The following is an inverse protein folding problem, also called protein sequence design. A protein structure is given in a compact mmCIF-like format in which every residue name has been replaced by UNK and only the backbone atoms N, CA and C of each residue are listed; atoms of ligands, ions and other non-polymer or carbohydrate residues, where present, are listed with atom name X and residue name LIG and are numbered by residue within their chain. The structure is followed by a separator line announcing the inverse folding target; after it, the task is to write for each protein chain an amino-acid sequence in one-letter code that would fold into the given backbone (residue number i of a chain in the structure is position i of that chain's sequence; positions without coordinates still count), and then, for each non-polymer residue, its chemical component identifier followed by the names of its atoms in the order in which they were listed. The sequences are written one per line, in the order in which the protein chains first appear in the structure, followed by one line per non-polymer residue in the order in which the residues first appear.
data_IF_252899359298
#
_entry.id   IF_252899359298
#
_cell.length_a   1.000
_cell.length_b   1.000
_cell.length_c   1.000
_cell.angle_alpha   90.00
_cell.angle_beta   90.00
_cell.angle_gamma   90.00
#
_symmetry.space_group_name_H-M   'P 1'
#
loop_
_entity.id
_entity.type
_entity.pdbx_description
1 polymer ?
#
# COMPACT_ATOMS: atom_id res chain seq x y z
N UNK A 1 34.27 36.43 0.08
CA UNK A 1 32.75 36.04 0.54
C UNK A 1 33.44 35.21 1.33
N UNK A 2 33.19 34.87 2.59
CA UNK A 2 33.12 34.19 3.67
C UNK A 2 32.03 33.16 3.72
N UNK A 3 32.75 31.63 3.19
CA UNK A 3 31.83 30.16 3.73
C UNK A 3 30.67 30.08 4.86
N UNK A 4 30.81 31.41 5.71
CA UNK A 4 29.90 31.66 6.73
C UNK A 4 28.57 32.03 6.09
N UNK A 5 28.73 32.93 5.49
CA UNK A 5 27.79 33.78 4.81
C UNK A 5 27.09 33.08 4.10
N UNK A 6 27.42 32.13 2.93
CA UNK A 6 26.96 30.96 2.11
C UNK A 6 26.09 30.25 2.86
N UNK A 7 26.58 29.76 4.25
CA UNK A 7 25.47 28.38 4.81
C UNK A 7 24.72 29.10 5.59
N UNK A 8 24.12 30.75 5.83
CA UNK A 8 23.42 31.13 6.25
C UNK A 8 22.22 31.78 5.41
N UNK A 9 22.65 31.76 4.22
CA UNK A 9 21.83 32.65 2.86
C UNK A 9 20.76 31.20 2.52
N UNK A 10 22.23 29.91 2.26
CA UNK A 10 21.71 28.75 1.87
C UNK A 10 20.57 28.49 2.84
N UNK A 11 20.78 28.39 4.33
CA UNK A 11 20.26 27.29 5.62
C UNK A 11 18.78 28.22 5.57
N UNK A 12 18.64 29.33 5.23
CA UNK A 12 18.09 30.11 5.44
C UNK A 12 16.27 29.78 4.35
N UNK A 13 16.71 29.47 2.88
CA UNK A 13 16.26 28.93 2.22
C UNK A 13 15.26 27.81 2.35
N UNK A 14 15.89 26.33 3.50
CA UNK A 14 15.22 25.49 3.53
C UNK A 14 14.27 25.72 4.86
N UNK A 15 14.27 26.92 5.27
CA UNK A 15 13.14 26.93 6.26
C UNK A 15 11.52 27.22 6.41
N UNK A 16 11.87 27.96 4.82
CA UNK A 16 10.41 28.33 4.57
C UNK A 16 9.97 27.01 3.42
N UNK A 17 10.72 25.29 3.27
CA UNK A 17 9.88 24.50 2.92
C UNK A 17 9.28 23.92 3.75
N UNK A 18 8.19 24.30 3.81
CA UNK A 18 6.57 23.62 4.33
C UNK A 18 6.47 22.66 3.45
N UNK A 19 7.55 21.48 3.99
CA UNK A 19 6.66 19.71 3.69
C UNK A 19 5.23 19.52 4.59
N UNK A 20 4.41 20.36 3.95
CA UNK A 20 2.93 20.12 4.53
C UNK A 20 2.78 18.86 4.38
N UNK A 21 2.72 18.42 5.64
CA UNK A 21 1.88 16.97 5.36
C UNK A 21 0.74 17.20 5.62
N UNK A 22 -0.22 17.86 4.06
CA UNK A 22 -1.30 18.20 3.80
C UNK A 22 -1.71 16.62 3.84
N UNK A 23 -2.78 17.36 4.16
CA UNK A 23 -4.11 15.29 3.88
C UNK A 23 -4.19 14.87 2.72
N UNK A 24 -3.14 14.25 2.65
CA UNK A 24 -2.79 12.83 1.72
C UNK A 24 -4.26 12.67 0.47
N UNK A 25 -4.64 13.69 -0.13
CA UNK A 25 -6.27 13.50 -1.05
C UNK A 25 -5.40 12.16 -1.82
N UNK A 26 -6.31 11.05 -1.55
CA UNK A 26 -6.67 9.86 -2.56
C UNK A 26 -6.67 10.20 -3.88
N UNK A 27 -5.65 10.42 -4.27
CA UNK A 27 -5.80 10.07 -6.17
C UNK A 27 -6.93 9.19 -6.54
N UNK A 28 -7.80 9.53 -7.23
CA UNK A 28 -8.82 9.00 -7.96
C UNK A 28 -8.42 8.13 -9.23
N UNK A 29 -7.15 8.03 -9.49
CA UNK A 29 -6.60 7.72 -10.58
C UNK A 29 -7.41 6.24 -11.50
N UNK A 30 -7.81 5.67 -10.38
CA UNK A 30 -8.21 4.16 -10.92
C UNK A 30 -7.26 2.84 -10.87
N UNK A 31 -5.98 3.50 -9.99
CA UNK A 31 -4.81 2.68 -10.71
C UNK A 31 -4.09 2.93 -8.88
N UNK A 32 -3.53 1.52 -8.81
CA UNK A 32 -3.03 1.38 -7.38
C UNK A 32 -1.79 0.90 -7.61
N UNK A 33 -0.51 1.09 -7.33
CA UNK A 33 0.65 0.97 -7.45
C UNK A 33 0.98 0.14 -5.93
N UNK A 34 1.37 -1.01 -5.99
CA UNK A 34 1.85 -1.77 -4.62
C UNK A 34 2.96 -2.05 -4.71
N UNK A 35 4.15 -1.51 -3.72
CA UNK A 35 5.77 -1.83 -3.62
C UNK A 35 5.62 -3.17 -2.80
N UNK A 36 6.06 -4.16 -3.25
CA UNK A 36 6.36 -5.08 -2.38
C UNK A 36 8.19 -5.34 -2.27
N UNK A 37 8.56 -5.80 -1.14
CA UNK A 37 9.82 -6.01 -0.54
C UNK A 37 10.19 -7.62 -1.74
N UNK A 38 9.56 -8.28 -1.89
CA UNK A 38 9.82 -9.54 -2.79
C UNK A 38 8.88 -9.99 -3.64
N UNK A 39 8.96 -10.55 -4.64
CA UNK A 39 8.58 -11.12 -5.46
C UNK A 39 8.08 -12.51 -5.91
N UNK A 40 7.02 -12.77 -6.18
CA UNK A 40 6.61 -14.27 -5.87
C UNK A 40 7.20 -14.99 -6.76
N UNK A 41 7.77 -16.08 -6.64
CA UNK A 41 8.35 -17.24 -6.80
C UNK A 41 7.61 -17.92 -8.45
N UNK A 42 6.32 -17.80 -7.97
CA UNK A 42 6.04 -18.77 -9.03
C UNK A 42 4.33 -18.43 -8.88
N UNK A 43 3.69 -18.52 -10.12
CA UNK A 43 2.28 -18.12 -10.53
C UNK A 43 1.30 -19.35 -10.17
N UNK A 44 1.98 -20.63 -9.80
CA UNK A 44 0.84 -21.84 -9.89
C UNK A 44 0.71 -21.44 -8.32
N UNK A 45 -0.99 -21.60 -8.36
CA UNK A 45 -1.24 -22.14 -6.56
C UNK A 45 -1.24 -23.04 -6.34
N UNK A 46 -0.88 -24.24 -6.93
CA UNK A 46 -1.09 -26.05 -6.86
C UNK A 46 0.52 -25.77 -6.23
N UNK A 47 1.48 -25.15 -6.66
CA UNK A 47 2.44 -25.69 -6.61
C UNK A 47 3.57 -25.55 -5.50
N UNK A 48 4.23 -27.01 -5.08
CA UNK A 48 4.77 -26.41 -4.03
C UNK A 48 5.78 -25.88 -3.70
N UNK A 49 5.49 -24.80 -2.63
CA UNK A 49 7.20 -24.63 -2.24
C UNK A 49 6.66 -22.55 -2.39
N UNK A 50 5.74 -22.50 -2.87
CA UNK A 50 5.37 -21.22 -3.20
C UNK A 50 5.95 -20.36 -2.04
N UNK A 51 5.81 -18.92 -2.41
CA UNK A 51 6.41 -17.97 -1.09
C UNK A 51 5.59 -17.16 -0.86
N UNK A 52 5.39 -16.35 -0.11
CA UNK A 52 3.99 -15.44 0.62
C UNK A 52 3.78 -14.41 -0.28
N UNK A 53 5.01 -13.95 -1.16
CA UNK A 53 4.08 -13.20 -2.38
C UNK A 53 3.08 -14.08 -3.90
N UNK A 54 3.51 -15.20 -3.78
CA UNK A 54 2.74 -15.55 -4.77
C UNK A 54 1.51 -16.02 -4.29
N UNK A 55 1.09 -16.33 -2.83
CA UNK A 55 0.11 -16.02 -2.21
C UNK A 55 -1.14 -15.14 -2.20
N UNK A 56 -0.59 -13.95 -2.20
CA UNK A 56 -0.95 -12.55 -2.70
C UNK A 56 -1.24 -11.75 -3.81
N UNK A 57 -0.63 -12.99 -4.97
CA UNK A 57 -0.71 -12.82 -6.38
C UNK A 57 -2.24 -13.74 -6.44
N UNK A 58 -2.04 -14.76 -6.35
CA UNK A 58 -3.17 -15.73 -6.54
C UNK A 58 -4.67 -15.47 -5.62
N UNK A 59 -4.53 -14.73 -4.76
CA UNK A 59 -5.57 -13.98 -4.01
C UNK A 59 -5.92 -12.93 -4.99
N UNK A 60 -5.58 -12.35 -5.41
CA UNK A 60 -6.23 -11.13 -6.45
C UNK A 60 -5.92 -11.53 -8.18
N UNK A 61 -5.62 -12.65 -8.55
CA UNK A 61 -5.77 -12.84 -9.84
C UNK A 61 -6.83 -14.04 -9.93
N UNK A 62 -6.56 -14.91 -9.67
CA UNK A 62 -7.37 -16.16 -9.70
C UNK A 62 -8.84 -16.33 -8.86
N UNK A 63 -9.67 -16.65 -9.63
CA UNK A 63 -11.13 -16.97 -9.16
C UNK A 63 -11.03 -18.21 -7.81
N UNK A 64 -12.05 -17.68 -7.09
CA UNK A 64 -12.17 -18.86 -6.34
C UNK A 64 -13.66 -19.38 -5.99
N UNK A 65 -13.78 -20.55 -5.86
CA UNK A 65 -15.28 -21.18 -4.97
C UNK A 65 -16.48 -20.13 -3.68
N UNK A 66 -15.44 -20.20 -3.21
CA UNK A 66 -15.73 -19.88 -1.83
C UNK A 66 -14.29 -18.43 -1.24
N UNK A 67 -14.72 -17.37 -0.75
CA UNK A 67 -14.03 -16.47 -0.44
C UNK A 67 -14.61 -16.13 1.08
N UNK A 68 -13.99 -15.51 2.11
CA UNK A 68 -13.96 -14.55 3.23
C UNK A 68 -15.18 -13.51 3.02
N UNK A 69 -16.19 -13.49 3.67
CA UNK A 69 -16.96 -12.19 3.68
C UNK A 69 -16.43 -10.56 3.84
N UNK A 70 -17.13 -9.23 3.93
CA UNK A 70 -16.19 -8.22 4.29
C UNK A 70 -17.29 -7.92 5.55
N UNK A 71 -16.36 -7.55 5.99
CA UNK A 71 -17.05 -6.74 7.65
C UNK A 71 -16.39 -5.17 7.30
N UNK A 72 -17.32 -4.15 7.37
CA UNK A 72 -16.48 -2.65 7.77
C UNK A 72 -15.75 -2.94 8.82
N UNK A 73 -14.90 -1.91 8.68
CA UNK A 73 -13.91 -1.26 10.03
C UNK A 73 -14.68 -0.14 10.54
N UNK A 74 -14.72 -0.20 12.06
CA UNK A 74 -15.30 0.67 12.32
C UNK A 74 -14.95 2.16 13.07
N UNK A 75 -15.30 3.03 12.22
CA UNK A 75 -14.83 4.24 12.46
C UNK A 75 -13.66 4.91 11.30
N UNK A 76 -13.77 4.26 10.24
CA UNK A 76 -13.25 4.10 8.91
C UNK A 76 -14.28 4.27 7.60
N UNK A 77 -14.19 5.41 7.28
CA UNK A 77 -15.48 5.10 5.89
C UNK A 77 -15.13 4.53 4.76
N UNK A 78 -16.17 4.00 3.86
CA UNK A 78 -15.35 2.68 2.98
C UNK A 78 -14.18 1.87 3.22
N UNK A 79 -13.64 1.59 4.49
CA UNK A 79 -12.72 0.71 4.69
C UNK A 79 -13.12 -0.87 5.22
N UNK A 80 -12.96 -1.84 5.07
CA UNK A 80 -13.03 -3.39 5.38
C UNK A 80 -12.30 -4.00 5.40
N UNK A 81 -12.60 -5.28 6.36
CA UNK A 81 -11.63 -5.95 6.64
C UNK A 81 -12.71 -7.62 6.40
N UNK A 82 -11.78 -8.42 6.27
CA UNK A 82 -12.16 -10.01 6.14
C UNK A 82 -12.77 -10.64 7.68
N UNK A 83 -13.79 -11.22 7.04
CA UNK A 83 -14.84 -11.73 8.45
C UNK A 83 -14.53 -13.00 7.92
N UNK A 84 -13.44 -13.77 8.74
CA UNK A 84 -13.52 -15.12 8.82
C UNK A 84 -14.00 -16.09 9.40
N UNK A 85 -15.39 -15.50 10.15
CA UNK A 85 -16.63 -16.39 10.27
C UNK A 85 -17.46 -16.76 9.81
N UNK A 86 -17.76 -15.94 8.58
CA UNK A 86 -18.74 -16.25 7.25
C UNK A 86 -17.47 -16.31 5.92
N UNK A 87 -18.26 -17.17 5.68
CA UNK A 87 -17.72 -18.02 4.16
C UNK A 87 -19.20 -17.41 3.04
N UNK A 88 -17.87 -17.08 1.69
CA UNK A 88 -19.28 -16.46 0.79
C UNK A 88 -18.83 -17.17 0.03
N UNK A 89 -19.79 -17.59 -1.70
CA UNK A 89 -19.52 -18.29 -3.09
C UNK A 89 -20.82 -17.85 -3.97
#
# INVERSE_FOLDING_TARGET
MNRRDLLVAGGASLATLRLGAGPALAQQSGVIRVLLEDAPNTFDPAGTGYNTPAVNVTWNVYDRLVTFGIKPIEGEDGAFTYDYDRIVG
#
